data_IF_276085795188
#
_entry.id   IF_276085795188
#
_cell.length_a   1.000
_cell.length_b   1.000
_cell.length_c   1.000
_cell.angle_alpha   90.00
_cell.angle_beta   90.00
_cell.angle_gamma   90.00
#
_symmetry.space_group_name_H-M   'P 1'
#
loop_
_entity.id
_entity.type
_entity.pdbx_description
1 polymer ?
#
# COMPACT_ATOMS: atom_id res chain seq x y z
N UNK A 1 -5.81 -15.62 10.01
CA UNK A 1 -5.90 -15.02 8.57
C UNK A 1 -5.31 -15.61 7.36
N UNK A 2 -5.33 -16.38 7.11
CA UNK A 2 -4.53 -17.20 5.94
C UNK A 2 -4.36 -15.77 4.71
N UNK A 3 -3.07 -14.89 4.92
CA UNK A 3 -3.04 -13.73 3.83
C UNK A 3 -2.17 -14.02 2.67
N UNK A 4 -1.90 -14.14 1.23
CA UNK A 4 -1.02 -14.12 0.87
C UNK A 4 0.34 -13.50 1.06
N UNK A 5 0.90 -14.47 0.89
CA UNK A 5 2.60 -14.18 0.69
C UNK A 5 2.72 -13.00 0.47
N UNK A 6 3.62 -11.96 0.49
CA UNK A 6 3.46 -10.65 -0.41
C UNK A 6 4.61 -11.35 -1.47
N UNK A 7 4.58 -10.14 -2.13
CA UNK A 7 5.73 -10.30 -3.71
C UNK A 7 7.30 -9.91 -2.98
N UNK A 8 7.78 -10.69 -3.66
CA UNK A 8 9.36 -10.30 -3.44
C UNK A 8 9.94 -8.55 -2.94
N UNK A 9 10.63 -8.10 -2.76
CA UNK A 9 10.35 -6.70 -2.01
C UNK A 9 11.16 -6.15 -3.25
N UNK A 10 10.95 -5.17 -3.95
CA UNK A 10 11.44 -4.30 -4.87
C UNK A 10 12.02 -3.17 -4.19
N UNK A 11 11.27 -2.14 -3.42
CA UNK A 11 11.56 -0.67 -2.49
C UNK A 11 12.99 -1.25 -1.67
N UNK A 12 13.60 -0.29 -1.71
CA UNK A 12 15.00 -0.42 -1.05
C UNK A 12 15.02 0.66 0.27
N UNK A 13 15.01 -0.24 1.96
CA UNK A 13 15.19 0.78 2.35
C UNK A 13 16.33 1.34 3.10
N UNK A 14 16.58 3.08 2.47
CA UNK A 14 17.39 3.67 3.33
C UNK A 14 17.30 3.97 4.29
N UNK A 15 16.69 4.78 5.06
CA UNK A 15 16.15 4.93 6.07
C UNK A 15 15.46 4.57 6.95
N UNK A 16 15.36 3.85 8.51
CA UNK A 16 15.03 3.54 9.10
C UNK A 16 15.25 3.84 10.56
N UNK A 17 14.97 4.71 11.21
CA UNK A 17 15.25 5.32 12.36
C UNK A 17 13.72 5.22 13.38
N UNK A 18 13.81 4.27 14.25
CA UNK A 18 12.46 4.27 14.81
C UNK A 18 12.44 4.77 16.18
N UNK A 19 13.45 4.71 16.35
CA UNK A 19 14.07 6.10 17.90
C UNK A 19 13.89 7.65 17.87
N UNK A 20 13.59 7.86 16.66
CA UNK A 20 13.34 9.47 16.13
C UNK A 20 11.91 10.15 16.80
N UNK A 21 11.68 11.13 16.83
CA UNK A 21 10.37 11.83 17.53
C UNK A 21 10.13 12.79 15.93
N UNK A 22 9.31 12.25 14.81
CA UNK A 22 8.42 11.18 14.87
C UNK A 22 9.48 10.17 14.36
N UNK A 23 9.18 8.73 14.59
CA UNK A 23 10.22 7.74 14.01
C UNK A 23 10.01 8.14 12.33
N UNK A 24 11.10 7.23 11.90
CA UNK A 24 10.84 7.32 10.31
C UNK A 24 11.55 6.64 9.49
N UNK A 25 11.10 6.34 8.16
CA UNK A 25 11.48 5.35 7.22
C UNK A 25 11.45 5.67 5.70
N UNK A 26 12.59 5.73 5.43
CA UNK A 26 12.99 5.96 3.65
C UNK A 26 12.96 4.96 2.93
N UNK A 27 11.96 4.66 1.73
CA UNK A 27 12.40 3.76 1.01
C UNK A 27 12.68 4.58 -0.72
N UNK A 28 13.35 3.68 -1.80
CA UNK A 28 13.52 4.00 -2.61
C UNK A 28 13.41 2.81 -3.64
N UNK A 29 12.95 3.41 -4.58
CA UNK A 29 13.03 2.21 -6.27
C UNK A 29 14.49 2.58 -6.44
N UNK A 30 15.52 3.03 -6.31
CA UNK A 30 16.66 2.93 -6.63
C UNK A 30 16.88 3.65 -8.33
N UNK A 31 18.09 3.08 -8.67
CA UNK A 31 18.50 3.28 -10.17
C UNK A 31 19.48 2.59 -10.63
N UNK A 32 19.01 2.11 -12.18
CA UNK A 32 19.77 1.69 -12.81
C UNK A 32 20.10 2.17 -14.19
N UNK A 33 21.58 2.03 -14.29
CA UNK A 33 22.48 2.80 -15.53
C UNK A 33 22.20 4.33 -15.48
N UNK A 34 21.77 4.68 -14.69
CA UNK A 34 21.95 6.28 -14.54
C UNK A 34 20.22 6.82 -14.39
N UNK A 35 19.36 6.13 -14.90
CA UNK A 35 17.81 6.09 -15.00
C UNK A 35 17.41 5.61 -13.58
N UNK A 36 16.20 6.22 -13.25
CA UNK A 36 14.81 6.23 -12.39
C UNK A 36 14.49 4.83 -12.38
N UNK A 37 14.41 3.74 -11.78
CA UNK A 37 14.11 2.69 -12.39
C UNK A 37 12.38 2.36 -12.07
N UNK A 38 11.69 3.13 -12.58
CA UNK A 38 10.01 3.83 -12.76
C UNK A 38 9.09 2.79 -13.57
N UNK A 39 10.19 1.93 -14.32
CA UNK A 39 9.26 0.91 -14.96
C UNK A 39 9.13 -0.35 -14.04
N UNK A 40 10.28 -0.24 -13.46
CA UNK A 40 10.36 -1.90 -12.63
C UNK A 40 9.65 -1.48 -11.38
N UNK A 41 9.51 -0.06 -10.70
CA UNK A 41 8.46 0.56 -10.08
C UNK A 41 7.12 0.05 -10.14
N UNK A 42 6.88 0.45 -11.67
CA UNK A 42 5.20 -0.18 -12.64
C UNK A 42 5.31 -1.25 -12.38
N UNK A 43 5.72 -2.10 -12.73
CA UNK A 43 5.45 -3.79 -12.53
C UNK A 43 5.52 -4.23 -11.23
N UNK A 44 6.02 -3.73 -10.50
CA UNK A 44 5.92 -4.45 -8.91
C UNK A 44 4.52 -3.71 -8.42
N UNK A 45 4.40 -2.53 -8.65
CA UNK A 45 2.88 -2.06 -8.50
C UNK A 45 1.66 -2.79 -8.59
N UNK A 46 2.29 -3.59 -10.00
CA UNK A 46 1.00 -4.46 -10.45
C UNK A 46 0.98 -5.42 -10.07
N UNK A 47 1.92 -6.31 -9.48
CA UNK A 47 2.21 -7.62 -8.53
C UNK A 47 0.63 -7.42 -6.98
N UNK A 48 1.07 -6.34 -6.63
CA UNK A 48 0.24 -5.97 -5.51
C UNK A 48 -1.15 -5.73 -6.07
N UNK A 49 -1.49 -5.01 -6.81
CA UNK A 49 -3.19 -4.64 -7.62
C UNK A 49 -3.87 -6.08 -6.68
N UNK A 50 -3.35 -7.17 -7.06
CA UNK A 50 -4.64 -8.28 -6.11
C UNK A 50 -5.34 -7.81 -4.96
N UNK A 51 -3.93 -8.07 -4.41
CA UNK A 51 -3.85 -7.87 -3.04
C UNK A 51 -4.85 -6.29 -2.46
N UNK A 52 -4.59 -5.49 -3.31
CA UNK A 52 -5.07 -3.96 -2.76
C UNK A 52 -6.48 -3.65 -3.17
N UNK A 53 -6.92 -4.62 -4.39
CA UNK A 53 -7.97 -4.48 -5.13
C UNK A 53 -9.02 -5.41 -4.84
N UNK A 54 -8.53 -6.38 -4.49
CA UNK A 54 -9.78 -7.89 -4.85
C UNK A 54 -10.18 -8.47 -2.91
N UNK A 55 -11.35 -8.38 -3.38
CA UNK A 55 -11.46 -9.32 -2.11
C UNK A 55 -11.31 -10.44 -1.42
N UNK A 56 -11.33 -10.97 0.18
CA UNK A 56 -10.41 -12.21 0.76
C UNK A 56 -10.95 -13.18 -0.33
N UNK A 57 -12.35 -13.91 -0.75
CA UNK A 57 -12.91 -14.79 -1.63
C UNK A 57 -12.64 -14.88 -2.84
N UNK A 58 -12.31 -13.36 -3.68
CA UNK A 58 -11.53 -13.29 -4.89
C UNK A 58 -9.93 -13.64 -5.17
N UNK A 59 -9.29 -13.48 -3.87
CA UNK A 59 -7.94 -13.78 -3.85
C UNK A 59 -7.87 -14.95 -3.56
N UNK A 60 -8.43 -16.28 -3.32
CA UNK A 60 -8.79 -16.98 -3.01
C UNK A 60 -9.24 -17.90 -4.28
N UNK A 61 -9.84 -17.31 -5.06
CA UNK A 61 -10.34 -18.04 -6.44
C UNK A 61 -9.11 -17.89 -7.65
N UNK A 62 -8.66 -17.34 -7.15
CA UNK A 62 -6.98 -17.07 -7.88
C UNK A 62 -6.11 -18.60 -8.90
N UNK A 63 -5.96 -18.58 -9.81
CA UNK A 63 -5.91 -20.02 -10.22
C UNK A 63 -5.11 -19.55 -11.45
N UNK A 64 -4.30 -20.10 -12.19
CA UNK A 64 -3.30 -19.98 -13.50
C UNK A 64 -4.14 -20.04 -14.61
N UNK A 65 -5.72 -20.42 -14.22
CA UNK A 65 -6.10 -20.22 -15.36
C UNK A 65 -6.92 -18.56 -15.51
N UNK A 66 -6.98 -18.23 -14.38
CA UNK A 66 -7.93 -16.92 -14.02
C UNK A 66 -7.29 -15.75 -13.89
N UNK A 67 -6.11 -15.95 -13.51
CA UNK A 67 -4.61 -15.13 -12.73
C UNK A 67 -4.96 -13.82 -13.99
N UNK A 68 -4.80 -13.72 -15.14
CA UNK A 68 -4.61 -12.26 -15.83
C UNK A 68 -5.51 -11.45 -15.98
N UNK A 69 -6.98 -12.73 -15.82
CA UNK A 69 -8.60 -11.77 -15.57
C UNK A 69 -8.61 -10.70 -14.24
N UNK A 70 -8.06 -11.80 -13.16
CA UNK A 70 -8.61 -11.26 -12.05
C UNK A 70 -7.16 -9.83 -11.74
N UNK A 71 -5.91 -9.78 -12.13
CA UNK A 71 -5.12 -8.65 -12.45
C UNK A 71 -6.04 -7.75 -13.15
N UNK A 72 -6.06 -7.90 -14.52
CA UNK A 72 -7.38 -6.68 -15.11
C UNK A 72 -8.31 -6.53 -14.63
N UNK A 73 -9.06 -7.09 -13.62
CA UNK A 73 -10.20 -6.73 -12.79
C UNK A 73 -9.81 -5.83 -11.85
N UNK A 74 -8.92 -6.03 -11.06
CA UNK A 74 -7.92 -4.96 -10.08
C UNK A 74 -7.33 -3.38 -10.44
N UNK A 75 -6.74 -3.72 -12.01
CA UNK A 75 -6.61 -2.47 -12.29
C UNK A 75 -7.24 -1.65 -13.16
N UNK A 76 -8.41 -2.59 -13.23
CA UNK A 76 -9.70 -1.56 -13.23
C UNK A 76 -9.99 -0.55 -12.39
N UNK A 77 -10.45 -1.35 -11.09
CA UNK A 77 -10.52 -0.77 -10.18
C UNK A 77 -9.77 0.85 -10.29
N UNK A 78 -8.62 0.52 -10.18
CA UNK A 78 -8.00 1.57 -9.58
C UNK A 78 -7.84 2.54 -11.13
N UNK A 79 -7.62 2.71 -12.28
CA UNK A 79 -7.68 3.09 -13.59
C UNK A 79 -9.25 3.69 -13.95
N UNK A 80 -10.28 2.88 -13.22
CA UNK A 80 -11.55 3.93 -13.91
C UNK A 80 -11.79 5.02 -13.35
N UNK A 81 -10.93 6.16 -12.57
CA UNK A 81 -11.40 7.11 -12.20
C UNK A 81 -11.28 8.20 -13.49
N UNK A 82 -11.58 9.32 -14.30
CA UNK A 82 -11.49 9.96 -14.95
C UNK A 82 -10.40 11.36 -14.33
N UNK A 83 -10.03 10.81 -13.03
CA UNK A 83 -9.09 12.32 -12.67
C UNK A 83 -7.83 11.62 -12.40
N UNK A 84 -7.48 11.42 -13.72
CA UNK A 84 -5.73 11.13 -14.25
C UNK A 84 -4.93 12.12 -12.82
N UNK A 85 -5.70 13.48 -13.11
CA UNK A 85 -4.96 14.42 -12.35
C UNK A 85 -4.37 14.10 -11.05
N UNK A 86 -5.24 13.31 -10.18
CA UNK A 86 -5.30 12.92 -8.92
C UNK A 86 -4.99 11.62 -7.86
N UNK A 87 -3.79 11.40 -8.53
CA UNK A 87 -3.32 9.83 -8.67
C UNK A 87 -3.25 9.37 -7.17
N UNK A 88 -4.30 9.37 -6.04
CA UNK A 88 -4.54 9.34 -4.55
C UNK A 88 -4.45 7.65 -4.63
N UNK A 89 -5.03 7.60 -5.62
CA UNK A 89 -4.58 5.69 -5.75
C UNK A 89 -3.57 4.83 -5.53
N UNK A 90 -2.60 5.49 -6.10
CA UNK A 90 -1.26 5.07 -6.42
C UNK A 90 -0.48 5.26 -4.89
N UNK A 91 -0.97 6.38 -4.31
CA UNK A 91 -0.54 6.49 -3.44
C UNK A 91 -0.87 5.65 -2.14
N UNK A 92 -1.99 5.22 -2.15
CA UNK A 92 -3.11 4.47 -1.61
C UNK A 92 -2.07 3.47 -1.25
N UNK A 93 -1.87 2.48 -2.90
CA UNK A 93 -1.37 1.30 -3.40
C UNK A 93 0.70 0.94 -2.67
N UNK A 94 0.73 2.23 -2.60
CA UNK A 94 2.70 2.57 -2.24
C UNK A 94 1.85 2.53 -1.05
N UNK A 95 1.30 3.06 0.27
CA UNK A 95 1.57 3.18 1.82
C UNK A 95 0.74 1.72 1.85
N UNK A 96 0.30 0.96 1.41
CA UNK A 96 -0.45 -0.53 1.52
C UNK A 96 1.26 -1.17 1.29
N UNK A 97 1.68 -1.51 -0.06
CA UNK A 97 3.22 -1.80 -0.04
C UNK A 97 4.39 -2.03 0.88
N UNK A 98 4.13 -1.05 1.59
CA UNK A 98 4.94 -0.05 2.66
C UNK A 98 5.13 -1.02 3.86
N UNK A 99 4.17 -0.93 4.35
CA UNK A 99 3.01 -0.94 5.44
C UNK A 99 3.39 -2.57 5.66
N UNK A 100 2.99 -3.46 4.27
CA UNK A 100 2.85 -4.80 4.18
C UNK A 100 4.63 -5.16 3.92
N UNK A 101 5.09 -4.63 3.66
CA UNK A 101 6.80 -4.94 3.22
C UNK A 101 7.58 -4.86 4.17
N UNK A 102 7.70 -3.47 4.83
CA UNK A 102 8.29 -3.54 6.10
C UNK A 102 7.48 -3.88 7.13
N UNK A 103 6.41 -3.84 7.42
CA UNK A 103 6.17 -4.27 8.56
C UNK A 103 5.19 -5.60 8.95
N UNK A 104 5.30 -6.04 7.58
CA UNK A 104 4.77 -7.49 7.54
C UNK A 104 3.19 -7.01 8.26
N UNK A 105 2.41 -6.00 8.06
CA UNK A 105 1.02 -5.69 8.34
C UNK A 105 -0.20 -6.28 7.73
N UNK A 106 -1.65 -6.30 8.05
CA UNK A 106 -2.26 -7.23 7.57
C UNK A 106 -3.30 -6.25 7.20
N UNK A 107 -3.80 -6.04 6.19
CA UNK A 107 -4.99 -4.73 5.89
C UNK A 107 -6.27 -5.20 6.37
N UNK A 108 -7.04 -4.33 7.59
CA UNK A 108 -7.88 -4.46 8.35
C UNK A 108 -9.32 -4.09 7.20
N UNK A 109 -8.81 -2.74 6.76
CA UNK A 109 -10.28 -2.77 5.42
C UNK A 109 -9.18 -1.57 4.42
N UNK A 110 -9.92 -2.77 3.34
CA UNK A 110 -9.80 -1.76 1.96
C UNK A 110 -10.53 -0.61 1.46
N UNK A 111 -10.22 0.46 1.46
CA UNK A 111 -11.30 1.59 1.16
C UNK A 111 -11.44 1.41 -0.77
N UNK A 112 -10.69 0.56 -0.86
CA UNK A 112 -11.27 0.24 -2.69
C UNK A 112 -12.74 -0.31 -2.64
N UNK A 113 -12.72 -0.93 -1.62
CA UNK A 113 -14.22 -2.00 -1.80
C UNK A 113 -15.18 -1.48 -1.34
N UNK A 114 -15.32 -0.25 -0.76
CA UNK A 114 -16.14 0.68 -0.80
C UNK A 114 -16.97 1.62 -1.66
N UNK A 115 -15.76 1.80 -2.38
CA UNK A 115 -16.30 2.65 -4.23
C UNK A 115 -17.64 1.87 -4.52
N UNK A 116 -18.59 2.36 -4.37
CA UNK A 116 -19.96 1.71 -4.97
C UNK A 116 -20.29 2.22 -6.64
N UNK A 117 -19.84 3.70 -6.42
CA UNK A 117 -19.25 3.94 -7.65
C UNK A 117 -18.22 4.87 -8.85
N UNK A 118 -18.02 4.83 -9.78
CA UNK A 118 -17.26 5.88 -10.39
C UNK A 118 -17.40 6.96 -9.92
N UNK A 119 -16.21 7.40 -9.42
CA UNK A 119 -16.12 9.26 -8.84
C UNK A 119 -16.64 8.84 -7.14
N UNK A 120 -16.74 8.02 -6.84
CA UNK A 120 -17.01 8.34 -5.23
C UNK A 120 -15.94 8.52 -4.45
N UNK A 121 -15.78 9.41 -3.56
CA UNK A 121 -14.76 9.96 -2.03
C UNK A 121 -15.32 8.86 -1.06
N UNK A 122 -15.13 7.87 -0.87
CA UNK A 122 -14.64 7.40 0.55
C UNK A 122 -14.16 8.29 1.33
N UNK A 123 -14.86 8.47 2.57
CA UNK A 123 -14.01 9.67 3.29
C UNK A 123 -13.65 8.65 4.33
N UNK A 124 -12.39 8.64 4.94
CA UNK A 124 -11.72 7.60 5.91
C UNK A 124 -9.72 8.16 5.85
N UNK A 125 -9.35 6.76 6.83
CA UNK A 125 -8.14 6.93 6.57
C UNK A 125 -7.77 5.87 4.70
N UNK A 126 -6.35 6.20 4.60
CA UNK A 126 -6.33 6.15 3.27
C UNK A 126 -5.18 4.39 3.72
N UNK A 127 -5.15 3.95 4.59
CA UNK A 127 -4.62 2.71 5.14
C UNK A 127 -5.49 2.50 6.32
N UNK A 128 -5.98 1.40 6.93
CA UNK A 128 -6.06 0.84 7.84
C UNK A 128 -5.35 -0.76 8.21
N UNK A 129 -4.51 -0.78 8.50
CA UNK A 129 -3.61 -2.76 9.11
C UNK A 129 -3.28 -2.74 10.42
N UNK A 130 -3.35 -3.78 10.66
CA UNK A 130 -3.15 -4.38 11.72
C UNK A 130 -1.71 -4.74 11.38
N UNK A 131 -0.82 -5.22 12.90
CA UNK A 131 0.36 -5.43 12.57
C UNK A 131 0.47 -6.19 14.08
N UNK A 132 1.06 -7.21 14.20
CA UNK A 132 1.36 -8.53 15.97
C UNK A 132 2.79 -7.66 15.68
N UNK A 133 2.59 -7.21 16.85
CA UNK A 133 3.60 -6.92 17.74
C UNK A 133 4.49 -8.12 18.53
N UNK A 134 4.99 -9.05 17.86
CA UNK A 134 5.62 -9.80 18.55
C UNK A 134 6.33 -9.80 19.75
N UNK A 135 6.11 -9.66 21.20
CA UNK A 135 6.83 -9.23 22.90
C UNK A 135 8.00 -10.38 22.62
N UNK A 136 9.18 -10.67 22.60
CA UNK A 136 9.76 -11.50 22.90
C UNK A 136 10.29 -11.92 24.47
N UNK A 137 9.27 -11.25 25.18
CA UNK A 137 9.33 -11.73 26.58
C UNK A 137 7.67 -12.03 26.98
N UNK A 138 7.14 -12.03 26.00
CA UNK A 138 5.31 -12.49 26.19
C UNK A 138 4.92 -13.22 25.52
N UNK A 139 4.16 -14.42 26.22
CA UNK A 139 3.60 -15.41 25.05
C UNK A 139 2.22 -14.77 24.85
N UNK A 140 2.26 -14.23 24.90
CA UNK A 140 0.58 -13.31 23.89
C UNK A 140 1.01 -12.47 22.37
N UNK A 141 0.26 -12.35 21.62
CA UNK A 141 0.24 -11.63 20.58
C UNK A 141 -0.47 -10.66 20.83
N UNK A 142 0.67 -9.61 20.93
CA UNK A 142 -0.31 -8.18 20.95
C UNK A 142 -0.27 -7.48 19.47
N UNK A 143 -1.54 -6.51 19.28
CA UNK A 143 -1.73 -6.01 17.97
C UNK A 143 -2.25 -4.77 18.22
N UNK A 144 -1.77 -4.22 16.93
CA UNK A 144 -1.73 -2.67 16.73
C UNK A 144 -2.62 -2.55 15.74
N UNK A 145 -3.40 -1.17 15.78
CA UNK A 145 -4.26 -0.91 14.51
C UNK A 145 -3.59 0.10 14.21
N UNK A 146 -3.77 0.35 13.07
CA UNK A 146 -2.30 1.36 12.16
C UNK A 146 -3.28 2.15 11.32
N UNK A 147 -3.23 3.63 11.32
CA UNK A 147 -4.32 4.67 10.26
C UNK A 147 -3.38 5.13 9.51
N UNK A 148 -3.45 4.74 8.20
CA UNK A 148 -2.30 5.63 7.66
C UNK A 148 -2.83 7.16 6.88
N UNK A 149 -2.26 8.25 6.22
CA UNK A 149 -2.77 8.68 5.85
C UNK A 149 -1.53 9.29 4.77
N UNK A 150 -1.83 9.51 3.20
CA UNK A 150 -0.75 9.93 2.20
C UNK A 150 -1.21 10.80 1.42
N UNK A 151 0.15 11.55 1.13
CA UNK A 151 0.32 12.58 0.37
C UNK A 151 1.47 12.00 -0.99
N UNK A 152 0.77 12.09 -2.22
CA UNK A 152 1.65 11.50 -3.44
C UNK A 152 2.09 12.77 -4.25
N UNK A 153 2.71 13.16 -3.61
CA UNK A 153 3.71 14.47 -4.67
C UNK A 153 4.70 14.43 -4.88
N UNK A 154 4.94 15.11 -5.43
CA UNK A 154 6.41 15.28 -5.90
C UNK A 154 7.36 16.28 -5.59
N UNK A 155 7.03 16.97 -4.50
CA UNK A 155 7.12 17.58 -3.39
C UNK A 155 7.00 17.11 -1.95
N UNK A 156 8.20 16.70 -1.10
CA UNK A 156 7.95 16.03 -0.04
C UNK A 156 8.08 16.88 1.29
N UNK A 157 8.55 18.37 1.26
CA UNK A 157 8.03 19.21 1.92
C UNK A 157 6.26 19.73 2.04
N UNK A 158 5.99 19.79 0.89
CA UNK A 158 4.38 20.01 0.83
C UNK A 158 3.94 18.86 1.67
N UNK A 159 4.59 17.52 0.94
CA UNK A 159 3.41 16.10 1.31
C UNK A 159 3.49 16.62 2.89
N UNK A 160 4.71 16.66 3.57
CA UNK A 160 4.58 16.53 4.99
C UNK A 160 3.62 17.56 5.66
N UNK A 161 3.67 19.07 4.94
CA UNK A 161 2.60 19.95 5.80
C UNK A 161 1.41 19.71 5.08
N UNK A 162 0.71 18.89 4.69
CA UNK A 162 -0.51 18.77 3.91
C UNK A 162 -0.69 17.66 4.61
N UNK A 163 0.06 16.39 5.63
CA UNK A 163 -0.13 15.48 5.71
C UNK A 163 -0.55 16.01 7.87
N UNK A 164 -0.01 16.94 8.22
CA UNK A 164 0.80 17.15 9.75
C UNK A 164 -0.82 17.98 9.80
N UNK A 165 -1.15 18.76 8.72
CA UNK A 165 -2.90 19.54 8.79
C UNK A 165 -4.19 18.95 9.10
N UNK A 166 -3.91 17.53 8.74
CA UNK A 166 -4.96 16.58 8.53
C UNK A 166 -4.88 15.70 9.62
N UNK A 167 -4.14 15.56 10.33
CA UNK A 167 -4.22 14.39 11.98
C UNK A 167 -4.00 15.88 12.86
#
# INVERSE_FOLDING_TARGET
MDYPEPPEPFLELKIHNLDSTPPISALCAGYECGEWRSSQLAEHAMEWLPEFCLTANELKSITSSNALKMIRKAAQSVYQTDKYKNRGEFGELFLHIILRQIYGSIPAISKIYFKDAVNNTVKGFDAVHIINIKDTKDTKDTFELWLGEVKFYNNARQAIYDVIGEI
#
